data_IF_280329738742
#
_entry.id   IF_280329738742
#
_cell.length_a   1.000
_cell.length_b   1.000
_cell.length_c   1.000
_cell.angle_alpha   90.00
_cell.angle_beta   90.00
_cell.angle_gamma   90.00
#
_symmetry.space_group_name_H-M   'P 1'
#
loop_
_entity.id
_entity.type
_entity.pdbx_description
1 polymer ?
#
# COMPACT_ATOMS: atom_id res chain seq x y z
N UNK A 1 -13.29 -20.91 -12.58
CA UNK A 1 -11.78 -21.71 -11.86
C UNK A 1 -10.50 -21.17 -12.03
N UNK A 2 -10.82 -19.71 -12.96
CA UNK A 2 -9.61 -18.59 -12.75
C UNK A 2 -9.54 -17.89 -11.61
N UNK A 3 -10.60 -17.24 -11.07
CA UNK A 3 -10.40 -16.30 -9.88
C UNK A 3 -9.67 -17.46 -8.66
N UNK A 4 -10.37 -18.48 -8.21
CA UNK A 4 -10.16 -19.66 -7.31
C UNK A 4 -8.24 -19.33 -7.28
N UNK A 5 -8.10 -19.97 -8.90
CA UNK A 5 -6.37 -19.63 -8.71
C UNK A 5 -5.58 -18.81 -8.45
N UNK A 6 -6.05 -17.76 -8.95
CA UNK A 6 -5.69 -16.25 -8.83
C UNK A 6 -5.68 -16.04 -6.70
N UNK A 7 -6.68 -16.05 -6.35
CA UNK A 7 -6.98 -16.11 -5.06
C UNK A 7 -6.45 -16.87 -4.48
N UNK A 8 -5.90 -18.21 -4.54
CA UNK A 8 -5.12 -19.04 -4.01
C UNK A 8 -3.55 -18.48 -3.80
N UNK A 9 -2.94 -17.94 -5.15
CA UNK A 9 -1.63 -17.61 -5.71
C UNK A 9 -1.69 -16.21 -4.46
N UNK A 10 -2.42 -15.31 -4.56
CA UNK A 10 -2.54 -14.04 -3.80
C UNK A 10 -2.80 -14.35 -2.26
N UNK A 11 -3.37 -15.47 -1.42
CA UNK A 11 -2.62 -15.72 -0.24
C UNK A 11 -1.64 -16.49 -0.03
N UNK A 12 -0.86 -17.32 -0.94
CA UNK A 12 0.38 -17.83 -0.72
C UNK A 12 0.94 -17.06 -0.85
N UNK A 13 1.12 -15.55 -0.88
CA UNK A 13 2.03 -14.60 -1.19
C UNK A 13 1.75 -14.09 0.72
N UNK A 14 1.05 -13.30 0.71
CA UNK A 14 0.28 -12.81 2.00
C UNK A 14 1.00 -13.87 3.18
N UNK A 15 1.47 -14.85 2.45
CA UNK A 15 2.16 -15.69 3.83
C UNK A 15 3.38 -15.55 4.52
N UNK A 16 4.23 -14.70 3.16
CA UNK A 16 5.56 -14.03 3.20
C UNK A 16 5.52 -13.29 4.69
N UNK A 17 4.28 -12.49 4.95
CA UNK A 17 3.80 -11.26 5.90
C UNK A 17 4.19 -11.66 6.87
N UNK A 18 3.63 -12.96 7.08
CA UNK A 18 2.96 -13.73 8.46
C UNK A 18 4.59 -14.77 8.91
N UNK A 19 5.85 -15.01 8.17
CA UNK A 19 6.95 -15.31 8.57
C UNK A 19 7.21 -14.81 9.60
N UNK A 20 8.35 -15.76 10.22
CA UNK A 20 9.14 -15.19 11.75
C UNK A 20 9.84 -14.35 11.43
N UNK A 21 10.58 -13.70 9.86
CA UNK A 21 10.95 -12.82 10.19
C UNK A 21 10.31 -12.00 8.56
N UNK A 22 9.17 -11.30 8.92
CA UNK A 22 8.79 -11.02 7.37
C UNK A 22 9.49 -9.65 7.38
N UNK A 23 9.08 -8.96 6.04
CA UNK A 23 9.73 -7.97 5.01
C UNK A 23 9.48 -6.95 5.81
N UNK A 24 10.19 -5.56 5.95
CA UNK A 24 9.57 -4.22 6.28
C UNK A 24 8.88 -4.01 4.61
N UNK A 25 7.35 -3.50 5.16
CA UNK A 25 6.49 -2.80 4.57
C UNK A 25 6.11 -1.51 4.78
N UNK A 26 6.62 -0.54 3.62
CA UNK A 26 6.16 0.88 3.67
C UNK A 26 4.73 0.87 3.05
N UNK A 27 3.39 1.70 3.05
CA UNK A 27 2.33 1.81 2.28
C UNK A 27 2.23 2.81 2.40
N UNK A 28 1.86 3.83 0.93
CA UNK A 28 1.43 5.05 1.19
C UNK A 28 -0.08 5.21 0.31
N UNK A 29 -0.98 5.52 0.97
CA UNK A 29 -2.62 5.51 0.19
C UNK A 29 -2.87 6.49 -0.02
N UNK A 30 -3.82 6.91 -0.66
CA UNK A 30 -4.70 7.90 -0.99
C UNK A 30 -6.03 7.90 -0.41
N UNK A 31 -6.19 9.28 0.23
CA UNK A 31 -7.40 8.74 1.76
C UNK A 31 -8.69 8.21 0.52
N UNK A 32 -8.98 8.03 -0.84
CA UNK A 32 -10.10 7.78 -1.93
C UNK A 32 -10.13 6.52 -1.61
N UNK A 33 -9.08 5.80 -1.78
CA UNK A 33 -8.78 4.37 -1.06
C UNK A 33 -9.80 3.45 -0.39
N UNK A 34 -9.94 4.58 0.59
CA UNK A 34 -10.17 4.24 1.86
C UNK A 34 -11.84 4.06 2.17
N UNK A 35 -12.13 5.34 1.31
CA UNK A 35 -13.71 5.38 0.68
C UNK A 35 -14.40 4.48 -0.24
N UNK A 36 -13.62 3.95 -1.45
CA UNK A 36 -14.12 3.57 -2.61
C UNK A 36 -14.62 2.37 -2.04
N UNK A 37 -15.72 2.25 -1.75
CA UNK A 37 -16.74 0.76 -1.39
C UNK A 37 -16.68 -0.11 -2.29
N UNK A 38 -15.71 -1.18 -1.90
CA UNK A 38 -15.88 -2.65 -2.61
C UNK A 38 -17.01 -3.56 -1.45
N UNK A 39 -17.96 -4.24 -2.28
CA UNK A 39 -18.73 -5.30 -1.20
C UNK A 39 -19.12 -4.45 -0.79
N UNK A 40 -20.35 -4.68 0.60
CA UNK A 40 -20.69 -4.21 1.33
C UNK A 40 -20.11 -3.44 2.66
N UNK A 41 -21.08 -2.58 3.86
CA UNK A 41 -20.59 -2.11 5.06
C UNK A 41 -19.38 -3.35 5.22
N UNK A 42 -19.90 -4.12 6.09
CA UNK A 42 -18.93 -5.16 6.32
C UNK A 42 -17.97 -5.48 6.04
N UNK A 43 -17.58 -6.12 4.52
CA UNK A 43 -16.35 -6.35 3.78
C UNK A 43 -15.53 -4.61 4.20
N UNK A 44 -16.01 -3.56 4.02
CA UNK A 44 -15.07 -2.46 4.02
C UNK A 44 -14.51 -2.23 5.03
N UNK A 45 -15.50 -2.45 6.42
CA UNK A 45 -15.02 -2.87 7.93
C UNK A 45 -14.25 -3.70 8.14
N UNK A 46 -14.15 -4.49 7.99
CA UNK A 46 -13.00 -5.50 7.75
C UNK A 46 -12.27 -5.42 7.21
N UNK A 47 -11.32 -4.69 5.84
CA UNK A 47 -11.02 -4.57 5.57
C UNK A 47 -9.82 -3.43 6.16
N UNK A 48 -10.62 -2.22 6.36
CA UNK A 48 -9.73 -1.02 7.19
C UNK A 48 -9.86 -1.89 8.46
N UNK A 49 -10.48 -2.44 9.55
CA UNK A 49 -9.70 -3.14 10.64
C UNK A 49 -8.65 -3.85 10.26
N UNK A 50 -8.35 -4.58 9.24
CA UNK A 50 -6.82 -5.53 8.71
C UNK A 50 -5.97 -4.67 8.19
N UNK A 51 -6.15 -3.30 8.02
CA UNK A 51 -5.01 -2.72 7.46
C UNK A 51 -4.67 -1.95 9.59
N UNK A 52 -5.46 -1.74 9.99
CA UNK A 52 -5.04 -1.16 11.25
C UNK A 52 -4.27 -1.91 11.87
N UNK A 53 -5.00 -3.26 11.88
CA UNK A 53 -4.28 -4.80 12.46
C UNK A 53 -2.86 -4.89 11.68
N UNK A 54 -2.43 -4.54 10.67
CA UNK A 54 -1.55 -4.95 9.82
C UNK A 54 -0.37 -3.72 10.72
N UNK A 55 -1.15 -2.66 10.63
CA UNK A 55 -0.36 -1.30 11.42
C UNK A 55 0.32 -1.26 12.67
N UNK A 56 -0.07 -2.42 13.50
CA UNK A 56 0.39 -3.04 15.01
C UNK A 56 1.52 -3.41 14.97
N UNK A 57 1.74 -4.06 13.88
CA UNK A 57 3.40 -4.66 13.42
C UNK A 57 4.61 -3.57 13.37
N UNK A 58 5.27 -3.44 13.97
CA UNK A 58 6.44 -2.96 14.34
C UNK A 58 7.58 -2.64 12.57
N UNK A 59 7.04 -3.70 12.11
CA UNK A 59 7.70 -3.92 10.46
C UNK A 59 6.75 -2.96 9.42
N UNK A 60 5.73 -2.82 9.57
CA UNK A 60 4.68 -2.11 8.30
C UNK A 60 4.51 -0.94 9.01
N UNK A 61 4.68 -0.13 7.93
CA UNK A 61 4.07 1.41 8.48
C UNK A 61 2.89 1.61 7.12
N UNK A 62 1.85 1.69 7.61
CA UNK A 62 0.47 2.60 6.69
C UNK A 62 0.00 4.28 6.88
N UNK A 63 0.69 4.69 5.80
CA UNK A 63 0.58 6.51 5.83
C UNK A 63 -0.75 6.39 5.19
N UNK A 64 -1.25 7.69 4.82
CA UNK A 64 -2.59 7.81 4.41
C UNK A 64 -2.46 9.45 3.81
N UNK A 65 -2.07 9.54 2.82
CA UNK A 65 -2.43 11.07 2.14
C UNK A 65 -3.89 11.74 1.86
N UNK A 66 -4.01 12.63 2.82
CA UNK A 66 -4.80 13.27 3.15
C UNK A 66 -5.63 14.08 1.91
N UNK A 67 -6.87 13.94 1.83
CA UNK A 67 -7.56 14.99 0.42
C UNK A 67 -7.23 15.95 0.79
N UNK A 68 -6.99 16.64 1.01
CA UNK A 68 -6.99 18.19 1.37
C UNK A 68 -5.07 18.29 0.69
N UNK A 69 -4.79 17.42 0.64
CA UNK A 69 -3.29 17.65 0.04
C UNK A 69 -3.32 17.74 -1.52
N UNK A 70 -4.85 17.57 -2.20
CA UNK A 70 -4.61 17.99 -3.84
C UNK A 70 -3.50 17.00 -4.43
N UNK A 71 -3.33 17.78 -5.57
CA UNK A 71 -2.33 17.15 -6.71
C UNK A 71 -0.51 16.72 -5.60
N UNK A 72 -0.22 15.13 -6.08
CA UNK A 72 0.75 14.62 -5.49
C UNK A 72 1.30 13.81 -6.39
N UNK A 73 2.32 13.61 -6.36
CA UNK A 73 3.07 12.16 -7.53
C UNK A 73 2.78 11.26 -7.62
N UNK A 74 1.50 10.17 -6.60
CA UNK A 74 0.95 9.21 -6.20
C UNK A 74 0.18 9.03 -7.12
N UNK A 75 -0.54 10.42 -7.97
CA UNK A 75 -1.64 10.64 -9.35
C UNK A 75 -1.27 9.77 -10.55
N UNK A 76 0.29 10.12 -10.56
CA UNK A 76 0.50 9.60 -12.05
C UNK A 76 0.47 7.81 -12.73
N UNK A 77 0.43 7.47 -11.19
CA UNK A 77 -0.04 5.72 -10.71
C UNK A 77 0.94 4.87 -9.95
N UNK A 78 0.20 3.76 -9.83
CA UNK A 78 0.77 2.99 -8.61
C UNK A 78 2.59 2.68 -9.21
N UNK A 79 3.46 2.39 -7.72
CA UNK A 79 4.73 1.95 -7.75
C UNK A 79 4.92 1.29 -6.81
N UNK A 80 6.13 0.58 -6.85
CA UNK A 80 6.25 -0.32 -5.80
C UNK A 80 8.41 -0.30 -5.63
N UNK A 81 8.34 -0.37 -4.68
CA UNK A 81 9.94 -0.36 -4.36
C UNK A 81 10.30 -1.82 -3.40
N UNK A 82 11.34 -2.54 -4.31
CA UNK A 82 11.46 -3.85 -3.67
C UNK A 82 13.22 -3.80 -3.21
N UNK A 83 13.51 -3.90 -2.18
CA UNK A 83 14.83 -4.41 -1.25
C UNK A 83 15.12 -5.29 -1.48
N UNK A 84 15.68 -6.22 -2.04
CA UNK A 84 16.00 -8.12 -1.54
C UNK A 84 18.03 -7.66 -1.58
N UNK A 85 18.15 -7.89 -0.48
CA UNK A 85 19.78 -8.27 0.07
C UNK A 85 20.48 -6.93 -1.04
N UNK A 86 21.45 -7.11 -1.91
CA UNK A 86 21.85 -6.53 -2.02
C UNK A 86 21.36 -5.70 -3.51
N UNK A 87 20.21 -5.97 -4.00
CA UNK A 87 19.26 -5.43 -5.57
C UNK A 87 18.42 -4.57 -5.01
N UNK A 88 18.37 -3.70 -5.34
CA UNK A 88 16.75 -2.65 -5.23
C UNK A 88 16.51 -2.88 -6.79
N UNK A 89 15.31 -2.91 -7.31
CA UNK A 89 13.84 -3.45 -7.99
C UNK A 89 13.34 -1.94 -8.27
N UNK A 90 12.74 -1.61 -8.72
CA UNK A 90 11.54 -1.01 -8.87
C UNK A 90 9.98 -1.42 -9.70
N UNK A 91 8.80 -1.32 -9.48
CA UNK A 91 7.94 -1.41 -10.63
C UNK A 91 6.80 -0.35 -10.34
N UNK A 92 6.63 0.04 -11.48
CA UNK A 92 5.64 0.92 -12.24
C UNK A 92 4.54 -0.08 -12.99
N UNK A 93 3.47 0.16 -12.21
CA UNK A 93 2.22 -0.21 -12.58
C UNK A 93 1.40 0.32 -13.75
N UNK A 94 0.53 -0.60 -14.30
CA UNK A 94 0.15 -0.42 -15.19
C UNK A 94 -0.95 -1.66 -15.92
N UNK A 95 -2.25 -0.91 -15.90
CA UNK A 95 -3.51 -1.97 -16.37
C UNK A 95 -3.39 -3.20 -17.23
N UNK A 96 -2.17 -3.52 -17.56
CA UNK A 96 -2.24 -4.63 -18.53
C UNK A 96 -0.61 -4.85 -18.27
N UNK A 97 0.93 -4.55 -18.89
CA UNK A 97 1.83 -4.88 -18.86
C UNK A 97 2.66 -4.44 -17.16
N UNK A 98 3.15 -3.49 -16.63
CA UNK A 98 3.55 -2.88 -16.27
C UNK A 98 4.90 -2.67 -16.44
N UNK A 99 6.07 -2.16 -15.79
CA UNK A 99 7.05 -2.20 -16.18
C UNK A 99 8.07 -2.75 -14.43
N UNK A 100 8.63 -3.64 -15.25
CA UNK A 100 9.96 -4.27 -13.95
C UNK A 100 11.03 -3.36 -14.37
N UNK A 101 11.69 -2.28 -13.42
CA UNK A 101 12.94 -1.69 -13.53
C UNK A 101 14.22 -2.07 -12.93
N UNK A 102 14.94 -2.96 -13.66
CA UNK A 102 16.18 -3.76 -12.91
C UNK A 102 17.26 -2.55 -12.62
N UNK A 103 17.52 -2.01 -11.38
CA UNK A 103 18.89 -1.32 -10.59
C UNK A 103 19.09 0.09 -11.83
N UNK A 104 19.68 0.90 -11.46
CA UNK A 104 20.49 2.15 -12.11
C UNK A 104 19.54 3.10 -11.74
N UNK A 105 19.80 4.28 -12.42
CA UNK A 105 19.24 5.59 -12.47
C UNK A 105 17.63 5.79 -12.32
N UNK A 106 16.87 4.82 -12.73
CA UNK A 106 15.36 4.63 -12.93
C UNK A 106 14.71 4.45 -11.49
N UNK A 107 15.31 3.40 -10.76
CA UNK A 107 14.92 2.35 -9.88
C UNK A 107 15.17 4.11 -8.98
N UNK A 108 16.21 4.59 -9.23
CA UNK A 108 16.43 5.69 -7.83
C UNK A 108 15.35 7.07 -8.01
N UNK A 109 14.96 7.26 -9.73
CA UNK A 109 13.85 8.06 -9.86
C UNK A 109 12.57 7.55 -8.86
N UNK A 110 12.02 6.14 -9.08
CA UNK A 110 10.99 6.20 -8.16
C UNK A 110 11.21 5.80 -7.15
N UNK A 111 12.02 5.80 -6.39
CA UNK A 111 12.74 6.10 -4.55
C UNK A 111 12.65 7.55 -4.53
N UNK A 112 13.23 8.62 -5.17
CA UNK A 112 12.26 9.94 -4.84
C UNK A 112 11.09 10.10 -5.21
N UNK A 113 10.37 9.21 -5.88
CA UNK A 113 9.09 9.87 -6.34
C UNK A 113 8.33 9.62 -5.16
N UNK A 114 8.63 7.91 -4.25
CA UNK A 114 7.99 7.37 -3.25
C UNK A 114 7.92 8.32 -1.85
N UNK A 115 9.53 9.28 -1.47
CA UNK A 115 9.72 10.02 -0.24
C UNK A 115 8.70 11.27 -0.83
N UNK A 116 8.90 11.54 -2.22
CA UNK A 116 8.24 12.71 -2.70
C UNK A 116 6.77 12.47 -1.80
N UNK A 117 5.87 11.51 -2.05
CA UNK A 117 4.53 11.28 -1.84
C UNK A 117 4.61 10.99 -0.20
N UNK A 118 5.93 10.46 0.24
CA UNK A 118 6.10 10.30 1.91
C UNK A 118 5.86 11.61 2.45
N UNK A 119 6.04 12.71 1.84
CA UNK A 119 6.50 14.37 2.42
C UNK A 119 4.91 14.82 2.09
N UNK A 120 3.85 14.18 1.95
CA UNK A 120 2.59 14.48 1.81
C UNK A 120 1.79 13.77 2.75
N UNK A 121 2.06 12.33 3.32
CA UNK A 121 1.08 11.60 3.59
C UNK A 121 1.43 12.05 5.49
N UNK A 122 0.34 11.80 5.94
CA UNK A 122 0.22 12.24 7.40
C UNK A 122 0.94 11.30 8.35
N UNK A 123 1.55 11.78 9.37
CA UNK A 123 2.19 10.90 10.37
C UNK A 123 1.42 9.75 10.73
N UNK A 124 2.09 8.43 11.06
CA UNK A 124 1.37 6.80 11.57
C UNK A 124 0.59 7.10 12.03
N UNK A 125 0.26 8.05 13.08
CA UNK A 125 -1.07 8.12 14.56
C UNK A 125 -2.10 8.58 13.58
N UNK A 126 -1.55 9.99 12.97
CA UNK A 126 -2.61 10.50 12.11
C UNK A 126 -3.45 9.81 11.09
N UNK A 127 -2.73 8.97 10.64
CA UNK A 127 -2.88 8.11 9.74
C UNK A 127 -4.11 6.66 10.24
N UNK A 128 -3.15 6.24 11.57
CA UNK A 128 -4.45 5.48 11.71
C UNK A 128 -5.79 5.83 12.65
N UNK A 129 -6.29 6.95 13.10
CA UNK A 129 -6.96 7.63 13.15
C UNK A 129 -7.94 8.13 12.03
N UNK A 130 -7.24 8.40 11.25
CA UNK A 130 -8.48 9.03 9.79
C UNK A 130 -8.94 7.04 9.15
N UNK A 131 -8.12 6.62 9.62
CA UNK A 131 -8.45 4.52 8.70
C UNK A 131 -9.70 4.52 9.81
N UNK A 132 -9.62 4.89 11.25
CA UNK A 132 -10.82 4.47 12.40
C UNK A 132 -11.96 5.36 12.35
N UNK A 133 -11.52 6.63 11.48
CA UNK A 133 -12.57 7.60 11.37
C UNK A 133 -13.17 6.92 10.72
N UNK A 134 -12.75 6.53 8.96
CA UNK A 134 -13.38 6.20 7.87
C UNK A 134 -14.19 4.90 8.36
N UNK A 135 -13.41 3.63 8.89
CA UNK A 135 -13.77 2.64 9.40
C UNK A 135 -15.47 2.78 9.88
N UNK A 136 -15.68 3.18 10.59
CA UNK A 136 -16.75 4.10 11.44
C UNK A 136 -17.95 4.31 10.47
N UNK A 137 -17.68 4.99 9.68
CA UNK A 137 -18.48 5.02 8.55
C UNK A 137 -19.52 3.82 8.21
N UNK A 138 -18.89 2.72 7.95
CA UNK A 138 -19.13 1.45 7.57
C UNK A 138 -19.63 1.00 8.52
N UNK A 139 -20.33 1.26 10.21
CA UNK A 139 -20.88 0.63 11.34
C UNK A 139 -22.68 0.71 10.39
#
# INVERSE_FOLDING_TARGET
MKQKRETKARMKRQEILLRKEPPYLWILLDQEVLECRIGDHAVMRDQLGHLLKMGENPRTMIRVVARSVGWHPGHDGPLQIYKIRSRELAYAGAQIGGRLIEAGDEVATVAIRFEQIGAFALSRDASRELIEQTMRTYE
#
